data_IF_756674850142
#
_entry.id   IF_756674850142
#
_cell.length_a   1.000
_cell.length_b   1.000
_cell.length_c   1.000
_cell.angle_alpha   90.00
_cell.angle_beta   90.00
_cell.angle_gamma   90.00
#
_symmetry.space_group_name_H-M   'P 1'
#
loop_
_entity.id
_entity.type
_entity.pdbx_description
1 polymer ?
#
# COMPACT_ATOMS: atom_id res chain seq x y z
N UNK A 1 3.69 -3.75 6.92
CA UNK A 1 4.27 -2.98 5.68
C UNK A 1 5.16 -2.55 6.36
N UNK A 2 6.22 -2.99 5.24
CA UNK A 2 7.65 -1.80 5.53
C UNK A 2 8.66 -0.94 5.07
N UNK A 3 8.52 0.10 5.33
CA UNK A 3 8.39 1.26 4.12
C UNK A 3 10.15 1.75 4.68
N UNK A 4 10.85 1.93 3.68
CA UNK A 4 12.57 2.47 4.31
C UNK A 4 12.43 4.20 3.22
N UNK A 5 13.13 5.04 3.57
CA UNK A 5 13.41 6.33 3.59
C UNK A 5 14.93 6.74 3.35
N UNK A 6 15.11 7.19 1.99
CA UNK A 6 16.56 7.56 1.85
C UNK A 6 16.08 9.40 1.04
N UNK A 7 16.49 10.19 2.01
CA UNK A 7 16.39 11.57 1.48
C UNK A 7 14.61 11.90 1.30
N UNK A 8 14.45 11.97 0.12
CA UNK A 8 12.53 12.32 -0.21
C UNK A 8 12.06 10.88 -0.86
N UNK A 9 13.51 9.80 -0.82
CA UNK A 9 12.85 8.61 -1.76
C UNK A 9 12.04 7.80 -0.82
N UNK A 10 11.16 7.09 -1.14
CA UNK A 10 10.36 6.41 -0.19
C UNK A 10 10.25 4.69 -1.04
N UNK A 11 10.82 3.81 -0.36
CA UNK A 11 10.50 2.52 -0.90
C UNK A 11 10.22 1.04 0.14
N UNK A 12 9.61 0.19 -0.49
CA UNK A 12 9.02 -0.43 0.64
C UNK A 12 8.04 -1.90 0.18
N UNK A 13 7.63 -2.58 1.43
CA UNK A 13 6.71 -3.22 0.97
C UNK A 13 5.34 -3.66 1.58
N UNK A 14 4.08 -3.42 0.88
CA UNK A 14 2.79 -3.14 1.37
C UNK A 14 2.51 -4.60 1.44
N UNK A 15 1.63 -5.42 2.69
CA UNK A 15 1.34 -6.83 2.49
C UNK A 15 -0.01 -6.67 3.12
N UNK A 16 -1.22 -6.72 2.62
CA UNK A 16 -2.59 -6.75 3.28
C UNK A 16 -3.61 -8.39 2.51
N UNK A 17 -4.55 -8.34 3.19
CA UNK A 17 -5.73 -9.38 2.82
C UNK A 17 -6.56 -8.29 2.86
N UNK A 18 -7.36 -9.15 1.46
CA UNK A 18 -8.42 -8.77 0.92
C UNK A 18 -9.61 -9.87 1.28
N UNK A 19 -10.36 -9.46 2.01
CA UNK A 19 -11.58 -10.76 2.05
C UNK A 19 -12.92 -10.52 2.20
N UNK A 20 -14.01 -11.45 1.50
CA UNK A 20 -15.11 -11.39 1.33
C UNK A 20 -15.43 -12.30 2.42
N UNK A 21 -16.07 -12.41 3.43
CA UNK A 21 -16.60 -13.19 4.25
C UNK A 21 -17.49 -14.40 3.70
N UNK A 22 -17.09 -15.56 3.64
CA UNK A 22 -17.59 -16.85 2.80
C UNK A 22 -17.34 -17.02 1.38
N UNK A 23 -16.53 -15.96 0.59
CA UNK A 23 -16.41 -15.80 -0.68
C UNK A 23 -14.97 -16.66 -0.89
N UNK A 24 -14.18 -15.02 -0.76
CA UNK A 24 -12.79 -15.20 -1.20
C UNK A 24 -11.93 -14.46 -0.15
N UNK A 25 -10.24 -14.92 0.11
CA UNK A 25 -10.10 -14.36 0.20
C UNK A 25 -8.65 -14.12 -0.07
N UNK A 26 -7.68 -13.21 -0.30
CA UNK A 26 -6.60 -12.86 -1.86
C UNK A 26 -5.43 -12.28 -0.26
N UNK A 27 -4.16 -12.95 -0.42
CA UNK A 27 -3.28 -12.20 0.45
C UNK A 27 -2.57 -11.23 -1.00
N UNK A 28 -2.39 -9.98 -0.82
CA UNK A 28 -1.79 -8.90 -1.77
C UNK A 28 -0.42 -8.53 -1.59
N UNK A 29 0.62 -8.89 -1.84
CA UNK A 29 1.87 -8.04 -1.61
C UNK A 29 2.19 -7.16 -2.54
N UNK A 30 2.51 -6.00 -2.37
CA UNK A 30 2.81 -4.61 -3.27
C UNK A 30 4.62 -4.31 -2.84
N UNK A 31 4.90 -4.05 -3.89
CA UNK A 31 6.76 -3.58 -3.83
C UNK A 31 6.35 -2.03 -3.89
N UNK A 32 6.27 -1.16 -3.12
CA UNK A 32 5.73 0.49 -3.41
C UNK A 32 7.18 1.44 -3.92
N UNK A 33 7.06 2.35 -4.43
CA UNK A 33 8.17 3.28 -4.92
C UNK A 33 7.47 4.50 -4.49
N UNK A 34 8.38 5.99 -4.58
CA UNK A 34 7.37 6.73 -4.21
C UNK A 34 8.90 7.89 -3.74
N UNK A 35 8.05 8.98 -3.66
CA UNK A 35 8.67 10.26 -3.40
C UNK A 35 8.03 11.51 -2.57
N UNK A 36 8.60 11.84 -1.49
CA UNK A 36 8.23 13.05 -0.63
C UNK A 36 8.31 14.40 -1.72
N UNK A 37 7.11 15.17 -1.77
CA UNK A 37 7.15 16.45 -1.97
C UNK A 37 6.52 16.89 -1.41
N UNK A 38 6.28 18.13 -0.96
CA UNK A 38 5.60 19.30 -0.16
C UNK A 38 4.87 18.68 1.03
N UNK A 39 5.47 17.50 1.56
CA UNK A 39 4.73 17.38 2.79
C UNK A 39 3.84 16.39 2.68
N UNK A 40 4.04 15.75 1.04
CA UNK A 40 2.90 14.65 0.82
C UNK A 40 3.70 13.41 0.29
N UNK A 41 3.37 12.00 0.24
CA UNK A 41 4.08 11.22 -0.43
C UNK A 41 2.79 10.29 -1.07
N UNK A 42 3.24 10.44 -2.20
CA UNK A 42 2.83 9.26 -3.35
C UNK A 42 3.75 8.43 -3.56
N UNK A 43 3.11 7.02 -3.10
CA UNK A 43 3.73 5.60 -3.69
C UNK A 43 2.70 5.02 -4.89
N UNK A 44 3.73 4.06 -5.75
CA UNK A 44 3.16 3.61 -6.94
C UNK A 44 3.97 1.94 -6.02
N UNK A 45 2.50 0.95 -6.93
CA UNK A 45 3.44 -0.26 -7.06
C UNK A 45 3.87 -0.57 -7.98
N UNK A 46 5.46 -1.20 -7.93
CA UNK A 46 6.17 -1.43 -8.90
C UNK A 46 6.31 -3.12 -9.14
N UNK A 47 5.72 -3.57 -8.43
CA UNK A 47 6.02 -5.28 -8.29
C UNK A 47 4.11 -5.69 -7.46
N UNK A 48 3.65 -6.32 -8.20
CA UNK A 48 2.63 -6.86 -7.04
C UNK A 48 2.40 -8.53 -7.17
N UNK A 49 2.13 -8.95 -5.90
CA UNK A 49 2.30 -10.61 -6.07
C UNK A 49 0.97 -10.76 -5.21
N UNK A 50 0.01 -11.84 -5.66
CA UNK A 50 -1.51 -11.68 -5.33
C UNK A 50 -1.74 -13.55 -4.97
N UNK A 51 -1.91 -13.72 -3.99
CA UNK A 51 -2.11 -15.17 -3.91
C UNK A 51 -3.44 -15.30 -2.81
N UNK A 52 -4.08 -16.45 -3.74
CA UNK A 52 -5.39 -16.66 -3.74
C UNK A 52 -5.95 -18.32 -3.77
N UNK A 53 -6.21 -18.76 -2.30
CA UNK A 53 -6.19 -20.56 -2.42
C UNK A 53 -4.62 -21.32 -2.76
N UNK A 54 -3.52 -20.49 -2.32
CA UNK A 54 -2.66 -20.95 -2.65
C UNK A 54 -1.64 -20.90 -3.99
N UNK A 55 -2.46 -20.39 -4.99
CA UNK A 55 -1.96 -20.16 -6.24
C UNK A 55 -1.82 -18.36 -5.94
N UNK A 56 -1.19 -18.53 -7.51
CA UNK A 56 -0.75 -16.82 -7.77
C UNK A 56 -2.43 -16.59 -8.66
N UNK A 57 -2.86 -15.10 -8.55
CA UNK A 57 -3.50 -15.01 -9.20
C UNK A 57 -2.84 -13.17 -9.79
N UNK A 58 -3.83 -13.11 -11.39
CA UNK A 58 -3.20 -11.60 -11.96
C UNK A 58 -4.18 -10.67 -11.07
N UNK A 59 -3.40 -9.85 -10.57
CA UNK A 59 -4.00 -8.41 -9.70
C UNK A 59 -3.68 -7.23 -9.69
N UNK A 60 -4.25 -6.09 -10.54
CA UNK A 60 -4.13 -4.87 -11.09
C UNK A 60 -3.51 -3.86 -9.71
N UNK A 61 -2.16 -2.88 -10.01
CA UNK A 61 -1.37 -2.30 -8.98
C UNK A 61 -2.34 -1.56 -8.60
N UNK A 62 -2.10 -1.00 -7.38
CA UNK A 62 -2.99 -0.16 -6.15
C UNK A 62 -1.78 1.43 -6.57
N UNK A 63 -2.44 2.34 -6.87
CA UNK A 63 -1.90 3.78 -6.36
C UNK A 63 -2.21 4.30 -4.79
N UNK A 64 -1.17 4.85 -3.97
CA UNK A 64 -1.12 5.06 -2.29
C UNK A 64 -0.67 6.59 -2.20
N UNK A 65 -2.19 7.34 -2.03
CA UNK A 65 -1.97 8.45 -1.69
C UNK A 65 -1.52 8.77 -0.33
N UNK A 66 -0.43 9.28 0.35
CA UNK A 66 -0.03 9.52 1.81
C UNK A 66 0.02 10.81 2.19
N UNK A 67 -0.43 11.30 3.05
CA UNK A 67 -0.30 12.43 3.65
C UNK A 67 -0.16 12.54 5.24
N UNK A 68 1.16 13.42 5.34
CA UNK A 68 1.64 13.66 6.68
C UNK A 68 0.90 14.16 7.44
N UNK A 69 0.13 13.75 8.90
CA UNK A 69 -1.26 14.18 9.58
C UNK A 69 -0.44 14.48 11.09
N UNK A 70 0.51 13.77 11.51
CA UNK A 70 1.44 14.18 12.72
C UNK A 70 2.66 13.19 12.75
N UNK A 71 3.38 13.73 13.72
CA UNK A 71 4.89 13.94 14.18
C UNK A 71 5.22 12.13 13.88
N UNK A 72 4.60 11.35 14.60
CA UNK A 72 4.59 9.83 14.19
C UNK A 72 3.66 8.87 13.53
N UNK A 73 2.48 9.40 12.76
CA UNK A 73 1.17 9.11 11.84
C UNK A 73 1.24 9.56 10.70
N UNK A 74 0.81 8.50 9.27
CA UNK A 74 0.92 9.24 8.43
C UNK A 74 -0.67 8.73 8.04
N UNK A 75 -1.58 9.20 7.03
CA UNK A 75 -2.99 8.80 6.75
C UNK A 75 -2.54 8.54 5.18
N UNK A 76 -3.18 7.06 4.82
CA UNK A 76 -2.82 6.83 3.50
C UNK A 76 -3.99 6.27 2.70
N UNK A 77 -4.56 6.74 1.52
CA UNK A 77 -5.51 6.40 0.58
C UNK A 77 -4.91 5.26 -0.14
N UNK A 78 -6.11 4.04 -1.02
CA UNK A 78 -5.34 3.46 -1.94
C UNK A 78 -7.12 3.71 -3.05
N UNK A 79 -6.65 3.59 -4.07
CA UNK A 79 -7.75 3.36 -5.06
C UNK A 79 -7.56 1.78 -6.40
N UNK A 80 -8.47 1.14 -5.93
CA UNK A 80 -8.35 0.10 -6.77
C UNK A 80 -8.64 0.64 -8.80
N UNK A 81 -8.58 -0.51 -9.74
CA UNK A 81 -9.14 0.01 -10.83
C UNK A 81 -10.50 -0.22 -11.20
N UNK A 82 -11.27 -0.40 -10.24
CA UNK A 82 -13.25 -0.06 -10.03
C UNK A 82 -12.96 0.99 -9.17
N UNK A 83 -12.10 2.07 -8.47
CA UNK A 83 -12.30 3.18 -7.69
C UNK A 83 -12.75 2.97 -6.82
N UNK A 84 -12.64 1.62 -6.47
CA UNK A 84 -12.72 1.46 -4.62
C UNK A 84 -11.87 1.81 -3.54
N UNK A 85 -12.09 2.40 -2.84
CA UNK A 85 -11.11 3.50 -1.79
C UNK A 85 -11.17 2.56 -1.04
N UNK A 86 -9.81 2.42 -0.65
CA UNK A 86 -9.09 1.90 0.92
C UNK A 86 -8.40 3.14 1.58
N UNK A 87 -8.55 2.93 3.15
CA UNK A 87 -8.14 3.95 3.60
C UNK A 87 -7.27 3.24 5.22
N UNK A 88 -5.96 4.08 4.91
CA UNK A 88 -4.99 3.06 6.28
C UNK A 88 -4.17 3.87 6.61
N UNK A 89 -3.75 3.60 7.94
CA UNK A 89 -2.73 4.54 9.02
C UNK A 89 -1.26 3.90 9.24
N UNK A 90 -1.06 4.68 8.87
CA UNK A 90 1.05 3.96 8.91
C UNK A 90 1.56 4.46 10.17
N UNK A 91 2.12 3.87 11.27
CA UNK A 91 2.48 4.86 12.54
C UNK A 91 3.76 4.07 12.65
N UNK A 92 4.75 5.16 12.71
CA UNK A 92 6.37 4.54 13.16
C UNK A 92 6.16 3.73 14.12
N UNK A 93 7.15 3.07 14.62
CA UNK A 93 7.24 1.94 15.10
C UNK A 93 8.95 2.91 15.98
N UNK A 94 8.12 3.03 17.15
CA UNK A 94 9.66 3.40 17.97
C UNK A 94 10.15 2.16 18.94
#
# INVERSE_FOLDING_TARGET
MELRQAGNEVNGVFSFAEEVKNNYRIQVTEKVKGTITDGKLLLESVDVKAIQNGREISYLPNTFEIQHIAENQLVGSTYDSENVCGVFVLKRKI
#
